data_IF_579891479996
#
_entry.id   IF_579891479996
#
_cell.length_a   1.000
_cell.length_b   1.000
_cell.length_c   1.000
_cell.angle_alpha   90.00
_cell.angle_beta   90.00
_cell.angle_gamma   90.00
#
_symmetry.space_group_name_H-M   'P 1'
#
loop_
_entity.id
_entity.type
_entity.pdbx_description
1 polymer ?
#
# COMPACT_ATOMS: atom_id res chain seq x y z
N UNK A 1 -19.47 7.46 14.05
CA UNK A 1 -18.41 7.27 13.68
C UNK A 1 -17.63 7.71 12.49
N UNK A 2 -17.15 9.21 12.34
CA UNK A 2 -16.88 8.98 10.91
C UNK A 2 -15.65 8.88 10.34
N UNK A 3 -16.03 7.47 9.84
CA UNK A 3 -14.20 7.16 9.03
C UNK A 3 -13.45 8.12 8.40
N UNK A 4 -12.50 8.57 8.87
CA UNK A 4 -11.80 9.44 8.18
C UNK A 4 -11.12 8.71 7.05
N UNK A 5 -11.52 9.75 5.98
CA UNK A 5 -10.82 9.01 4.48
C UNK A 5 -9.23 9.46 4.75
N UNK A 6 -8.97 9.36 6.18
CA UNK A 6 -7.61 10.18 5.62
C UNK A 6 -6.42 8.90 6.79
N UNK A 7 -7.01 8.04 6.78
CA UNK A 7 -6.48 7.06 7.67
C UNK A 7 -5.73 5.65 6.54
N UNK A 8 -4.41 5.64 6.84
CA UNK A 8 -3.86 4.39 6.12
C UNK A 8 -4.77 3.02 6.67
N UNK A 9 -5.33 2.22 6.02
CA UNK A 9 -5.95 1.20 6.69
C UNK A 9 -4.82 0.37 5.37
N UNK A 10 -4.98 -1.19 6.77
CA UNK A 10 -4.08 -1.97 6.23
C UNK A 10 -4.60 -3.13 4.84
N UNK A 11 -4.33 -3.02 4.37
CA UNK A 11 -4.63 -3.74 2.97
C UNK A 11 -4.71 -5.74 3.06
N UNK A 12 -3.45 -5.91 3.24
CA UNK A 12 -2.58 -6.58 3.45
C UNK A 12 -1.87 -6.92 4.40
N UNK A 13 -1.26 -7.70 4.25
CA UNK A 13 0.32 -8.15 5.56
C UNK A 13 0.91 -9.59 5.05
N UNK A 14 2.04 -9.37 4.72
CA UNK A 14 2.45 -11.16 4.18
C UNK A 14 3.84 -11.14 5.83
N UNK A 15 3.57 -11.85 6.75
CA UNK A 15 4.75 -12.01 7.47
C UNK A 15 5.86 -12.79 7.16
N UNK A 16 5.47 -13.98 6.50
CA UNK A 16 6.92 -14.63 5.91
C UNK A 16 7.41 -14.13 5.06
N UNK A 17 7.07 -12.75 3.66
CA UNK A 17 8.02 -12.02 3.06
C UNK A 17 8.32 -10.74 4.03
N UNK A 18 7.76 -9.76 5.32
CA UNK A 18 7.88 -9.22 5.99
C UNK A 18 7.52 -8.16 5.94
N UNK A 19 6.31 -8.11 5.20
CA UNK A 19 6.21 -6.85 4.53
C UNK A 19 4.65 -6.39 4.74
N UNK A 20 3.79 -5.08 5.05
CA UNK A 20 2.84 -4.90 4.85
C UNK A 20 2.59 -4.02 3.76
N UNK A 21 1.16 -4.10 3.84
CA UNK A 21 0.71 -3.01 2.46
C UNK A 21 -0.59 -2.37 2.87
N UNK A 22 -0.54 -1.08 2.81
CA UNK A 22 -0.90 0.23 3.72
C UNK A 22 -1.96 0.47 2.48
N UNK A 23 -3.32 0.79 2.69
CA UNK A 23 -3.89 1.79 1.42
C UNK A 23 -4.97 3.29 1.73
N UNK A 24 -5.00 3.72 1.31
CA UNK A 24 -5.40 5.06 1.62
C UNK A 24 -6.17 5.33 0.64
N UNK A 25 -8.05 5.54 0.25
CA UNK A 25 -8.73 6.01 -0.70
C UNK A 25 -8.41 7.51 -0.70
N UNK A 26 -8.30 8.06 -1.90
CA UNK A 26 -8.17 9.00 -2.35
C UNK A 26 -9.24 10.09 -2.94
N UNK A 27 -9.54 10.53 -3.77
CA UNK A 27 -10.60 11.03 -4.52
C UNK A 27 -9.37 10.84 -6.21
N UNK A 28 -10.22 9.74 -6.54
CA UNK A 28 -9.37 9.12 -8.28
C UNK A 28 -8.63 8.08 -8.03
N UNK A 29 -9.01 7.44 -6.63
CA UNK A 29 -8.11 5.85 -6.69
C UNK A 29 -7.66 5.76 -5.06
N UNK A 30 -6.63 5.44 -5.32
CA UNK A 30 -5.78 4.15 -4.53
C UNK A 30 -4.27 4.95 -3.63
N UNK A 31 -3.78 5.39 -2.85
CA UNK A 31 -2.76 5.84 -2.70
C UNK A 31 -2.03 4.54 -1.83
N UNK A 32 -1.08 3.88 -2.18
CA UNK A 32 -0.04 2.85 -1.35
C UNK A 32 0.93 2.64 -1.02
N UNK A 33 1.26 2.38 -0.13
CA UNK A 33 2.57 2.34 0.70
C UNK A 33 2.96 0.75 1.03
N UNK A 34 4.25 0.39 1.12
CA UNK A 34 4.87 -0.85 1.42
C UNK A 34 5.61 -0.43 2.73
N UNK A 35 5.48 -1.40 3.97
CA UNK A 35 6.64 -1.30 4.81
C UNK A 35 7.43 -2.51 4.92
N UNK A 36 8.30 -2.30 5.11
CA UNK A 36 8.85 -3.55 5.12
C UNK A 36 9.36 -4.08 7.00
N UNK A 37 9.09 -4.89 7.53
CA UNK A 37 9.66 -5.23 9.14
C UNK A 37 11.19 -5.13 9.01
N UNK A 38 11.75 -5.12 8.19
CA UNK A 38 13.60 -5.76 7.72
C UNK A 38 14.62 -3.40 8.46
N UNK A 39 13.30 -2.87 8.40
CA UNK A 39 13.91 -1.29 8.43
C UNK A 39 14.15 -0.13 7.21
N UNK A 40 13.48 -1.65 6.05
CA UNK A 40 13.70 -0.81 5.02
C UNK A 40 12.84 0.28 4.88
N UNK A 41 13.01 1.61 4.02
CA UNK A 41 12.63 2.57 3.75
C UNK A 41 11.29 2.54 3.34
N UNK A 42 9.81 3.01 3.53
CA UNK A 42 8.69 2.53 3.32
C UNK A 42 8.51 2.85 1.93
N UNK A 43 8.00 2.31 1.19
CA UNK A 43 8.09 2.55 -0.38
C UNK A 43 6.45 2.93 -0.67
N UNK A 44 5.98 4.07 -1.43
CA UNK A 44 5.02 4.83 -1.38
C UNK A 44 4.80 5.01 -3.33
N UNK A 45 3.42 4.50 -3.89
CA UNK A 45 2.87 4.73 -4.92
C UNK A 45 3.41 6.06 -5.19
N UNK A 46 4.23 6.86 -5.83
CA UNK A 46 3.94 8.43 -6.49
C UNK A 46 4.04 8.26 -7.77
N UNK A 47 3.04 8.23 -8.07
CA UNK A 47 3.12 9.36 -9.34
C UNK A 47 2.44 9.19 -10.79
N UNK A 48 1.95 8.08 -11.34
CA UNK A 48 1.96 7.73 -12.79
C UNK A 48 0.72 6.47 -12.61
N UNK A 49 0.44 5.89 -12.34
CA UNK A 49 -1.28 5.23 -12.23
C UNK A 49 -1.54 4.67 -10.39
N UNK A 50 -2.55 5.48 -10.45
CA UNK A 50 -3.02 5.11 -9.62
C UNK A 50 -4.41 3.82 -9.37
N UNK A 51 -4.40 2.99 -8.45
CA UNK A 51 -5.02 1.86 -8.46
C UNK A 51 -6.07 2.66 -7.92
N UNK A 52 -7.17 1.73 -8.87
CA UNK A 52 -9.29 2.84 -8.92
C UNK A 52 -9.92 1.28 -8.12
N UNK A 53 -9.18 0.39 -7.60
CA UNK A 53 -9.80 -0.26 -6.88
C UNK A 53 -8.61 -0.65 -5.66
N UNK A 54 -9.24 -1.51 -5.12
CA UNK A 54 -8.93 -1.78 -3.19
C UNK A 54 -8.04 -3.43 -3.77
N UNK A 55 -8.33 -4.21 -4.97
CA UNK A 55 -8.21 -5.36 -5.42
C UNK A 55 -6.33 -4.72 -6.23
N UNK A 56 -6.56 -3.70 -7.20
CA UNK A 56 -5.32 -3.42 -7.99
C UNK A 56 -4.18 -2.30 -7.04
N UNK A 57 -5.05 -1.83 -5.89
CA UNK A 57 -3.58 -1.18 -4.91
C UNK A 57 -3.00 -2.32 -3.90
N UNK A 58 -3.79 -3.42 -3.94
CA UNK A 58 -2.98 -4.78 -3.45
C UNK A 58 -1.89 -5.18 -3.92
N UNK A 59 -2.33 -5.38 -5.57
CA UNK A 59 -2.00 -6.17 -6.59
C UNK A 59 -0.03 -4.60 -6.46
N UNK A 60 -0.38 -3.45 -6.60
CA UNK A 60 0.73 -2.83 -6.83
C UNK A 60 1.05 -2.58 -5.57
N UNK A 61 1.25 -3.08 -4.36
CA UNK A 61 2.13 -3.19 -3.17
C UNK A 61 2.45 -4.47 -3.42
N UNK A 62 2.39 -5.49 -3.91
CA UNK A 62 2.88 -6.80 -3.89
C UNK A 62 3.92 -6.33 -4.91
N UNK A 63 3.64 -5.58 -5.79
CA UNK A 63 4.53 -5.31 -7.21
C UNK A 63 5.99 -4.44 -6.65
N UNK A 64 5.47 -3.59 -5.91
CA UNK A 64 6.18 -2.78 -4.95
C UNK A 64 7.07 -3.69 -3.79
N UNK A 65 6.78 -4.24 -3.17
CA UNK A 65 7.67 -5.21 -2.17
C UNK A 65 8.46 -6.52 -3.07
N UNK A 66 8.08 -6.48 -4.36
CA UNK A 66 8.75 -7.82 -5.20
C UNK A 66 9.93 -6.57 -5.87
N UNK A 67 10.06 -5.76 -5.93
CA UNK A 67 11.12 -4.60 -6.80
C UNK A 67 12.44 -4.18 -5.50
N UNK A 68 12.02 -4.34 -4.44
CA UNK A 68 13.01 -4.22 -3.45
C UNK A 68 13.45 -5.52 -2.79
N UNK A 69 12.98 -6.89 -2.91
CA UNK A 69 13.64 -7.86 -2.43
C UNK A 69 14.53 -8.69 -3.28
#
# INVERSE_FOLDING_TARGET
MKRNLTDWDTLERDADRGFEILGREVDGGWEVEVRFDDNTEPQRSTGSRTPQTREEAIQMGREMATMTG
#
